data_IF_485916465226
#
_entry.id   IF_485916465226
#
_cell.length_a   1.000
_cell.length_b   1.000
_cell.length_c   1.000
_cell.angle_alpha   90.00
_cell.angle_beta   90.00
_cell.angle_gamma   90.00
#
_symmetry.space_group_name_H-M   'P 1'
#
loop_
_entity.id
_entity.type
_entity.pdbx_description
1 polymer ?
#
# COMPACT_ATOMS: atom_id res chain seq x y z
N UNK A 1 15.74 29.92 -42.60
CA UNK A 1 14.56 29.55 -42.19
C UNK A 1 14.28 28.09 -41.78
N UNK A 2 14.68 27.00 -42.98
CA UNK A 2 14.81 25.86 -43.04
C UNK A 2 15.58 25.23 -42.04
N UNK A 3 16.84 25.63 -42.05
CA UNK A 3 17.71 25.18 -41.38
C UNK A 3 17.79 25.18 -39.75
N UNK A 4 17.22 26.09 -39.49
CA UNK A 4 17.06 26.33 -37.56
C UNK A 4 15.95 24.77 -37.57
N UNK A 5 15.07 24.84 -38.31
CA UNK A 5 14.47 23.76 -37.91
C UNK A 5 14.62 22.80 -38.17
N UNK A 6 16.12 22.13 -39.25
CA UNK A 6 16.78 21.05 -39.05
C UNK A 6 17.29 21.16 -38.00
N UNK A 7 18.00 22.07 -37.21
CA UNK A 7 18.73 21.50 -36.39
C UNK A 7 18.74 21.52 -34.90
N UNK A 8 17.09 22.33 -34.86
CA UNK A 8 16.41 22.36 -33.43
C UNK A 8 15.59 20.67 -33.36
N UNK A 9 15.24 19.83 -34.66
CA UNK A 9 14.82 18.29 -34.94
C UNK A 9 16.07 17.34 -34.98
N UNK A 10 17.10 18.09 -35.28
CA UNK A 10 18.46 16.83 -34.92
C UNK A 10 19.12 17.25 -33.49
N UNK A 11 18.78 18.18 -32.44
CA UNK A 11 18.94 18.57 -31.23
C UNK A 11 17.93 17.63 -30.44
N UNK A 12 16.43 17.68 -30.51
CA UNK A 12 15.50 16.94 -30.13
C UNK A 12 15.66 15.65 -30.36
N UNK A 13 16.24 14.91 -30.97
CA UNK A 13 16.37 13.56 -31.33
C UNK A 13 17.50 13.17 -30.55
N UNK A 14 18.41 13.68 -30.72
CA UNK A 14 19.91 13.21 -30.05
C UNK A 14 19.63 13.69 -28.69
N UNK A 15 18.84 14.17 -27.86
CA UNK A 15 18.26 14.40 -26.57
C UNK A 15 17.65 13.29 -26.01
N UNK A 16 16.75 12.89 -27.19
CA UNK A 16 15.66 11.93 -26.84
C UNK A 16 17.00 10.76 -26.99
N UNK A 17 17.91 10.02 -27.56
CA UNK A 17 18.69 9.27 -27.89
C UNK A 17 19.72 9.11 -26.49
N UNK A 18 19.72 10.61 -26.33
CA UNK A 18 21.16 10.36 -24.93
C UNK A 18 20.37 10.73 -23.55
N UNK A 19 19.06 11.06 -23.48
CA UNK A 19 18.40 10.25 -22.44
C UNK A 19 18.07 8.89 -21.85
N UNK A 20 19.12 8.43 -21.50
CA UNK A 20 19.12 7.05 -21.38
C UNK A 20 17.90 6.82 -20.26
N UNK A 21 17.00 5.43 -20.72
CA UNK A 21 15.69 5.27 -19.94
C UNK A 21 16.42 4.99 -18.42
N UNK A 22 16.24 5.86 -17.53
CA UNK A 22 16.59 5.66 -16.13
C UNK A 22 15.79 4.44 -15.87
N UNK A 23 17.45 3.66 -15.73
CA UNK A 23 16.44 2.37 -15.40
C UNK A 23 15.57 2.07 -13.89
N UNK A 24 14.66 2.25 -14.51
CA UNK A 24 13.49 2.01 -14.05
C UNK A 24 12.87 1.50 -12.72
N UNK A 25 13.24 2.46 -11.23
CA UNK A 25 13.19 2.31 -10.04
C UNK A 25 12.48 0.87 -10.14
N UNK A 26 12.22 -0.36 -9.81
CA UNK A 26 10.95 -1.67 -9.76
C UNK A 26 10.95 -1.85 -7.80
N UNK A 27 12.32 -1.13 -7.32
CA UNK A 27 12.28 -1.58 -5.53
C UNK A 27 11.70 -0.37 -4.76
N UNK A 28 11.81 0.91 -5.16
CA UNK A 28 11.33 2.10 -4.31
C UNK A 28 9.65 1.63 -4.42
N UNK A 29 9.21 1.87 -3.22
CA UNK A 29 7.17 2.18 -3.04
C UNK A 29 7.09 3.22 -3.90
N UNK A 30 5.91 2.64 -4.35
CA UNK A 30 4.99 3.75 -5.15
C UNK A 30 3.78 4.14 -4.56
N UNK A 31 2.97 5.19 -4.47
CA UNK A 31 1.93 5.61 -4.30
C UNK A 31 1.02 4.73 -4.78
N UNK A 32 -0.19 3.63 -3.92
CA UNK A 32 -0.96 2.85 -4.30
C UNK A 32 -2.33 3.13 -3.97
N UNK A 33 -3.41 2.17 -4.52
CA UNK A 33 -4.45 2.22 -4.34
C UNK A 33 -5.26 1.35 -3.77
N UNK A 34 -5.95 0.88 -3.16
CA UNK A 34 -6.34 -0.56 -2.52
C UNK A 34 -7.74 -0.71 -2.05
N UNK A 35 -8.61 -1.42 -2.80
CA UNK A 35 -9.89 -1.51 -3.00
C UNK A 35 -10.22 -2.72 -2.55
N UNK A 36 -10.84 -2.96 -1.20
CA UNK A 36 -11.07 -4.37 -0.43
C UNK A 36 -12.55 -4.43 -0.56
N UNK A 37 -12.53 -6.06 -1.06
CA UNK A 37 -14.04 -6.36 -1.24
C UNK A 37 -14.04 -7.71 -0.07
N UNK A 38 -15.16 -7.86 0.38
CA UNK A 38 -14.84 -8.71 2.14
C UNK A 38 -16.47 -9.43 1.36
N UNK A 39 -16.45 -10.69 1.21
CA UNK A 39 -17.66 -11.63 0.67
C UNK A 39 -17.84 -12.62 2.19
N UNK A 40 -19.13 -12.98 2.34
CA UNK A 40 -19.31 -14.05 3.37
C UNK A 40 -20.52 -15.00 2.73
N UNK A 41 -19.76 -16.20 2.76
CA UNK A 41 -20.68 -17.22 2.00
C UNK A 41 -21.01 -17.82 3.53
N UNK A 42 -22.27 -18.65 3.09
CA UNK A 42 -23.06 -19.02 3.88
C UNK A 42 -24.92 -18.38 4.02
N UNK A 43 -25.48 -19.67 4.59
CA UNK A 43 -27.04 -19.40 4.75
C UNK A 43 -27.06 -17.92 5.63
N UNK A 44 -28.08 -17.11 5.03
CA UNK A 44 -28.50 -15.63 5.82
C UNK A 44 -27.95 -14.97 6.91
N UNK A 45 -26.35 -14.89 6.36
CA UNK A 45 -25.70 -14.29 7.30
C UNK A 45 -25.87 -13.38 7.28
N UNK A 46 -25.83 -12.03 8.53
CA UNK A 46 -26.41 -10.92 8.23
C UNK A 46 -25.13 -10.05 7.68
N UNK A 47 -26.22 -9.22 6.74
CA UNK A 47 -25.39 -7.90 5.56
C UNK A 47 -24.86 -6.95 7.02
N UNK A 48 -25.13 -7.05 7.96
CA UNK A 48 -24.69 -6.22 9.05
C UNK A 48 -23.46 -6.88 9.39
N UNK A 49 -23.03 -8.17 10.26
CA UNK A 49 -21.85 -8.74 10.17
C UNK A 49 -20.93 -8.24 9.06
N UNK A 50 -21.26 -8.37 7.90
CA UNK A 50 -20.61 -8.62 7.06
C UNK A 50 -19.91 -6.88 6.94
N UNK A 51 -20.78 -6.17 6.89
CA UNK A 51 -20.55 -4.89 6.69
C UNK A 51 -19.45 -4.19 8.06
N UNK A 52 -19.66 -5.03 9.55
CA UNK A 52 -18.86 -4.67 10.23
C UNK A 52 -17.49 -5.15 10.21
N UNK A 53 -17.47 -6.46 10.17
CA UNK A 53 -15.69 -6.64 9.45
C UNK A 53 -15.28 -5.99 8.38
N UNK A 54 -15.91 -5.76 7.42
CA UNK A 54 -15.36 -5.04 6.37
C UNK A 54 -14.38 -3.42 6.85
N UNK A 55 -15.94 -3.05 7.64
CA UNK A 55 -15.37 -2.15 7.80
C UNK A 55 -13.51 -1.86 8.89
N UNK A 56 -13.99 -3.01 10.02
CA UNK A 56 -12.85 -2.58 11.17
C UNK A 56 -11.36 -3.40 10.12
N UNK A 57 -11.65 -4.12 9.35
CA UNK A 57 -10.36 -4.19 8.32
C UNK A 57 -9.94 -3.24 7.47
N UNK A 58 -10.95 -2.05 6.81
CA UNK A 58 -11.02 -0.96 6.66
C UNK A 58 -10.37 0.05 7.38
N UNK A 59 -10.32 0.06 8.66
CA UNK A 59 -9.87 0.74 10.07
C UNK A 59 -8.48 0.65 9.77
N UNK A 60 -8.31 -0.74 10.17
CA UNK A 60 -7.07 -1.63 10.46
C UNK A 60 -6.22 -1.13 8.95
N UNK A 61 -6.74 -0.98 8.04
CA UNK A 61 -5.91 -0.84 6.74
C UNK A 61 -5.60 0.69 6.54
N UNK A 62 -6.62 1.71 7.35
CA UNK A 62 -6.05 3.05 7.35
C UNK A 62 -5.33 3.11 7.96
N UNK A 63 -5.02 2.71 9.25
CA UNK A 63 -3.75 2.83 10.31
C UNK A 63 -2.43 1.95 9.38
N UNK A 64 -2.21 1.05 8.73
CA UNK A 64 -1.18 0.73 7.92
C UNK A 64 -0.94 1.87 7.45
N UNK A 65 -1.89 2.66 6.46
CA UNK A 65 -1.10 4.04 6.12
C UNK A 65 -0.54 4.11 4.18
N UNK A 66 0.12 2.61 4.15
CA UNK A 66 0.99 2.31 2.87
C UNK A 66 -0.25 2.44 1.41
N UNK A 67 -1.65 2.69 1.89
CA UNK A 67 -2.42 2.28 0.75
C UNK A 67 -3.45 3.16 0.88
N UNK A 68 -3.59 4.03 -0.29
CA UNK A 68 -4.84 5.06 -0.58
C UNK A 68 -5.75 4.15 -0.26
N UNK A 69 -6.81 3.28 0.37
CA UNK A 69 -8.09 2.88 0.60
C UNK A 69 -8.98 3.84 -0.41
N UNK A 70 -9.88 2.60 -1.23
CA UNK A 70 -11.03 3.59 -2.14
C UNK A 70 -12.30 2.60 -1.48
N UNK A 71 -13.35 3.53 -1.35
CA UNK A 71 -14.54 2.82 -0.84
C UNK A 71 -15.22 2.44 -1.85
N UNK A 72 -15.51 1.18 -1.84
CA UNK A 72 -16.10 0.32 -2.69
C UNK A 72 -17.20 -0.30 -2.40
N UNK A 73 -17.72 -0.50 -1.19
CA UNK A 73 -18.82 -1.20 -0.45
C UNK A 73 -20.03 -1.00 -0.99
N UNK A 74 -19.77 0.97 -0.65
CA UNK A 74 -21.50 1.41 -1.30
C UNK A 74 -20.98 1.55 -2.77
N UNK A 75 -20.65 1.18 -3.55
CA UNK A 75 -19.96 1.43 -4.99
C UNK A 75 -21.53 1.85 -5.74
N UNK A 76 -22.77 0.84 -5.46
CA UNK A 76 -23.83 1.13 -6.43
C UNK A 76 -24.50 2.80 -6.19
N UNK A 77 -24.39 2.90 -4.57
CA UNK A 77 -25.10 4.45 -4.22
C UNK A 77 -24.08 5.59 -5.20
N UNK A 78 -22.38 5.24 -5.19
CA UNK A 78 -21.69 5.83 -5.03
C UNK A 78 -22.17 6.24 -7.09
N UNK A 79 -22.13 4.86 -7.60
CA UNK A 79 -22.87 4.87 -9.10
C UNK A 79 -23.96 5.97 -9.29
N UNK A 80 -25.08 5.92 -8.64
CA UNK A 80 -26.21 6.59 -8.39
C UNK A 80 -25.80 8.24 -8.52
N UNK A 81 -25.30 8.41 -7.74
CA UNK A 81 -24.73 9.90 -7.04
C UNK A 81 -24.06 10.81 -8.52
N UNK A 82 -22.71 9.81 -9.04
CA UNK A 82 -22.13 10.29 -10.24
C UNK A 82 -23.42 10.37 -11.42
N UNK A 83 -24.02 9.38 -11.52
CA UNK A 83 -25.49 9.66 -12.56
C UNK A 83 -25.99 10.71 -12.51
N UNK A 84 -26.25 11.14 -10.93
CA UNK A 84 -27.15 12.46 -10.67
C UNK A 84 -26.25 13.80 -11.21
N UNK A 85 -25.18 13.61 -10.64
CA UNK A 85 -24.61 14.69 -11.26
C UNK A 85 -24.14 15.18 -12.38
N UNK A 86 -24.34 13.55 -13.06
CA UNK A 86 -23.92 13.95 -14.95
C UNK A 86 -25.22 14.17 -15.45
N UNK A 87 -26.72 14.11 -14.63
CA UNK A 87 -27.44 14.89 -15.18
C UNK A 87 -27.84 16.45 -15.29
N UNK A 88 -28.94 16.97 -16.09
CA UNK A 88 -29.27 17.89 -16.26
C UNK A 88 -29.76 18.70 -14.70
N UNK A 89 -30.11 17.80 -13.65
CA UNK A 89 -30.21 18.58 -12.85
C UNK A 89 -28.85 19.46 -12.02
N UNK A 90 -28.41 19.31 -12.56
CA UNK A 90 -26.67 20.01 -12.04
C UNK A 90 -26.34 21.29 -13.48
N UNK A 91 -25.91 22.45 -12.27
CA UNK A 91 -25.49 23.02 -13.31
C UNK A 91 -24.40 23.34 -14.21
N UNK A 92 -24.45 23.16 -15.20
CA UNK A 92 -23.17 22.39 -16.22
C UNK A 92 -21.99 22.99 -16.10
N UNK A 93 -22.45 24.74 -16.01
CA UNK A 93 -21.03 25.61 -16.20
C UNK A 93 -20.78 25.72 -14.61
N UNK A 94 -20.69 25.12 -13.51
CA UNK A 94 -20.19 24.97 -12.17
C UNK A 94 -20.29 23.67 -11.49
N UNK A 95 -20.45 22.33 -12.58
CA UNK A 95 -20.33 20.99 -12.49
C UNK A 95 -18.80 20.70 -12.51
N UNK A 96 -18.29 20.66 -11.83
CA UNK A 96 -16.75 19.70 -11.43
C UNK A 96 -16.81 17.90 -11.78
N UNK A 97 -16.90 17.74 -12.76
CA UNK A 97 -17.23 15.68 -13.00
C UNK A 97 -16.01 15.20 -12.08
N UNK A 98 -16.29 14.61 -10.82
CA UNK A 98 -15.22 13.56 -10.08
C UNK A 98 -14.85 12.63 -10.79
N UNK A 99 -13.79 12.47 -10.64
CA UNK A 99 -13.21 11.39 -11.31
C UNK A 99 -12.86 10.08 -9.97
N UNK A 100 -13.51 8.90 -10.37
CA UNK A 100 -13.37 7.74 -9.19
C UNK A 100 -11.88 7.40 -9.77
N UNK A 101 -11.45 7.71 -8.46
CA UNK A 101 -10.04 6.87 -8.77
C UNK A 101 -9.96 5.20 -9.18
N UNK A 102 -9.03 4.91 -9.70
CA UNK A 102 -9.24 3.47 -9.94
C UNK A 102 -7.97 3.13 -9.07
N UNK A 103 -8.73 1.44 -8.61
CA UNK A 103 -7.82 0.57 -7.70
C UNK A 103 -6.51 -0.26 -8.39
N UNK A 104 -5.72 -0.02 -8.17
CA UNK A 104 -4.33 -0.69 -8.33
C UNK A 104 -4.55 -1.86 -8.08
N UNK A 105 -4.68 -2.16 -6.71
CA UNK A 105 -4.96 -3.46 -5.90
C UNK A 105 -6.58 -3.55 -5.46
N UNK A 106 -6.52 -5.34 -5.86
CA UNK A 106 -8.16 -5.69 -5.10
C UNK A 106 -7.51 -6.46 -4.33
N UNK A 107 -7.73 -6.38 -3.09
CA UNK A 107 -8.47 -7.31 -2.21
C UNK A 107 -9.13 -7.85 -1.71
N UNK A 108 -9.58 -9.35 -2.05
CA UNK A 108 -10.48 -9.91 -1.73
C UNK A 108 -10.43 -11.26 -0.73
N UNK A 109 -11.51 -11.13 0.34
CA UNK A 109 -11.40 -11.68 1.44
C UNK A 109 -12.81 -12.69 1.55
N UNK A 110 -12.42 -14.04 1.14
CA UNK A 110 -13.53 -14.78 0.78
C UNK A 110 -13.57 -15.34 2.26
N UNK A 111 -15.04 -15.41 3.04
CA UNK A 111 -15.16 -16.23 4.68
C UNK A 111 -16.27 -16.88 3.83
N UNK A 112 -15.73 -18.25 4.29
CA UNK A 112 -17.16 -19.39 4.72
C UNK A 112 -17.20 -19.68 6.09
N UNK A 113 -18.19 -19.90 6.63
CA UNK A 113 -18.68 -20.57 7.89
C UNK A 113 -18.71 -22.25 7.73
N UNK A 114 -17.49 -22.79 7.94
CA UNK A 114 -17.26 -24.57 7.91
C UNK A 114 -18.62 -24.73 8.93
N UNK A 115 -19.13 -26.23 8.67
CA UNK A 115 -20.28 -27.17 9.34
C UNK A 115 -19.34 -27.20 10.86
N UNK A 116 -21.03 -27.20 11.36
CA UNK A 116 -20.35 -27.63 13.32
C UNK A 116 -19.47 -28.95 12.95
N UNK A 117 -18.48 -29.41 13.84
CA UNK A 117 -18.23 -30.48 13.57
C UNK A 117 -19.20 -31.20 14.96
N UNK A 118 -20.29 -31.79 14.62
CA UNK A 118 -21.30 -32.32 15.61
C UNK A 118 -20.36 -33.33 16.80
N UNK A 119 -19.04 -33.56 16.44
CA UNK A 119 -18.38 -34.44 17.57
C UNK A 119 -17.46 -33.63 18.34
N UNK A 120 -17.51 -32.25 18.62
CA UNK A 120 -16.45 -31.00 19.12
C UNK A 120 -17.22 -30.05 19.48
N UNK A 121 -18.52 -29.67 18.99
CA UNK A 121 -19.24 -28.47 19.23
C UNK A 121 -18.05 -27.38 18.97
N UNK A 122 -17.11 -27.29 17.65
CA UNK A 122 -16.16 -26.18 17.45
C UNK A 122 -16.73 -25.90 16.30
N UNK A 123 -17.08 -24.44 15.87
CA UNK A 123 -16.93 -23.47 15.13
C UNK A 123 -15.81 -23.57 14.53
N UNK A 124 -15.64 -23.60 13.19
CA UNK A 124 -14.75 -23.19 12.20
C UNK A 124 -14.98 -21.90 11.11
N UNK A 125 -14.45 -21.04 10.67
CA UNK A 125 -14.19 -20.41 9.80
C UNK A 125 -13.24 -20.45 8.90
N UNK A 126 -13.50 -20.49 7.76
CA UNK A 126 -12.24 -20.78 6.64
C UNK A 126 -12.30 -19.72 5.62
N UNK A 127 -10.58 -18.52 5.80
CA UNK A 127 -10.72 -17.28 5.15
C UNK A 127 -9.97 -17.25 4.25
N UNK A 128 -10.04 -16.92 3.53
CA UNK A 128 -9.25 -17.19 1.43
C UNK A 128 -9.17 -15.26 1.52
N UNK A 129 -8.04 -15.05 1.14
CA UNK A 129 -7.63 -13.75 0.80
C UNK A 129 -6.91 -14.07 -0.61
N UNK A 130 -7.05 -13.12 -1.47
CA UNK A 130 -6.56 -12.61 -3.01
C UNK A 130 -6.38 -11.25 -3.46
N UNK A 131 -5.25 -11.38 -3.97
CA UNK A 131 -5.07 -9.75 -3.92
C UNK A 131 -4.49 -9.74 -5.53
N UNK A 132 -5.42 -8.97 -6.54
CA UNK A 132 -5.14 -8.65 -7.80
C UNK A 132 -4.82 -7.42 -8.21
N UNK A 133 -3.60 -7.37 -9.12
CA UNK A 133 -3.07 -6.29 -9.52
C UNK A 133 -3.52 -5.59 -10.63
N UNK A 134 -4.55 -4.98 -10.83
CA UNK A 134 -5.23 -4.30 -12.67
C UNK A 134 -4.29 -4.17 -13.16
N UNK A 135 -3.14 -3.34 -13.20
CA UNK A 135 -1.99 -3.01 -14.45
C UNK A 135 -1.79 -4.07 -14.94
N UNK A 136 -1.39 -5.10 -14.23
CA UNK A 136 -0.71 -6.45 -14.95
C UNK A 136 -1.79 -7.47 -15.31
N UNK A 137 -2.87 -6.86 -15.07
CA UNK A 137 -4.06 -8.12 -15.31
C UNK A 137 -3.91 -9.62 -14.86
N UNK A 138 -2.87 -9.81 -14.21
CA UNK A 138 -2.34 -11.17 -13.85
C UNK A 138 -2.72 -10.67 -12.00
N UNK A 139 -3.91 -11.89 -11.88
CA UNK A 139 -3.42 -12.26 -10.55
C UNK A 139 -2.43 -12.66 -10.41
N UNK A 140 -1.38 -11.83 -9.18
CA UNK A 140 -0.50 -12.58 -8.74
C UNK A 140 -0.86 -13.78 -7.95
N UNK A 141 0.10 -14.65 -8.04
CA UNK A 141 -0.59 -16.08 -7.50
C UNK A 141 -0.79 -15.73 -5.75
N UNK A 142 -1.04 -15.42 -5.18
CA UNK A 142 -1.65 -14.88 -4.15
C UNK A 142 -2.96 -15.19 -3.80
N UNK A 143 -3.00 -16.66 -3.02
CA UNK A 143 -3.97 -16.63 -2.53
C UNK A 143 -3.65 -17.36 -0.97
N UNK A 144 -3.98 -16.60 -0.06
CA UNK A 144 -3.58 -17.06 1.10
C UNK A 144 -4.84 -17.74 2.03
N UNK A 145 -5.09 -19.21 2.28
CA UNK A 145 -6.02 -19.74 2.92
C UNK A 145 -6.01 -19.64 4.61
N UNK A 146 -6.64 -19.82 5.50
CA UNK A 146 -6.44 -20.56 6.58
C UNK A 146 -7.67 -20.78 7.20
N UNK A 147 -7.74 -21.76 8.24
CA UNK A 147 -8.93 -22.36 8.85
C UNK A 147 -8.56 -21.59 10.23
N UNK A 148 -9.82 -20.92 11.01
CA UNK A 148 -9.65 -20.02 12.40
C UNK A 148 -10.62 -21.28 12.86
N UNK A 149 -10.57 -21.01 13.95
CA UNK A 149 -11.58 -21.83 15.01
C UNK A 149 -12.25 -20.64 15.85
N UNK A 150 -13.77 -20.93 16.14
CA UNK A 150 -14.48 -20.04 16.94
C UNK A 150 -15.25 -18.77 15.68
N UNK A 151 -16.18 -17.99 16.87
CA UNK A 151 -17.22 -17.40 15.98
C UNK A 151 -16.88 -15.66 15.11
N UNK A 152 -17.25 -15.77 14.00
CA UNK A 152 -16.36 -14.52 13.06
C UNK A 152 -16.28 -13.51 14.18
N UNK A 153 -17.94 -13.23 14.48
CA UNK A 153 -17.18 -11.59 14.92
C UNK A 153 -16.50 -11.86 16.31
N UNK A 154 -15.95 -12.57 16.77
CA UNK A 154 -14.36 -12.48 17.70
C UNK A 154 -13.79 -12.44 17.01
N UNK A 155 -13.75 -12.87 15.90
CA UNK A 155 -12.67 -13.07 15.39
C UNK A 155 -11.79 -12.00 14.63
N UNK A 156 -12.80 -11.19 14.22
CA UNK A 156 -12.27 -10.09 13.38
C UNK A 156 -11.46 -9.36 13.65
N UNK A 157 -11.00 -8.71 14.43
CA UNK A 157 -9.64 -8.31 14.80
C UNK A 157 -8.24 -9.14 14.02
N UNK A 158 -8.84 -10.56 14.71
CA UNK A 158 -7.48 -11.25 13.81
C UNK A 158 -7.62 -11.17 12.36
N UNK A 159 -8.71 -10.99 11.86
CA UNK A 159 -9.26 -11.44 10.16
C UNK A 159 -7.74 -9.49 10.25
N UNK A 160 -8.11 -9.03 10.54
CA UNK A 160 -7.91 -7.46 10.16
C UNK A 160 -6.19 -7.37 10.25
N UNK A 161 -5.59 -8.10 11.37
CA UNK A 161 -4.46 -8.14 11.58
C UNK A 161 -3.57 -8.86 10.39
N UNK A 162 -4.58 -10.16 10.51
CA UNK A 162 -3.83 -11.08 9.30
C UNK A 162 -3.89 -10.64 7.70
N UNK A 163 -4.88 -9.82 7.58
CA UNK A 163 -4.99 -8.59 6.31
C UNK A 163 -3.58 -7.52 6.29
N UNK A 164 -3.61 -6.99 7.71
CA UNK A 164 -2.59 -6.30 7.14
C UNK A 164 -1.24 -7.14 7.44
N UNK A 165 -0.84 -7.96 7.74
CA UNK A 165 0.50 -8.75 8.15
C UNK A 165 0.88 -9.14 6.87
N UNK A 166 -0.07 -10.02 6.00
CA UNK A 166 -0.05 -10.06 4.44
C UNK A 166 0.20 -8.90 3.76
N UNK A 167 -0.39 -8.06 3.70
CA UNK A 167 0.04 -6.93 2.95
C UNK A 167 1.45 -6.49 3.04
N UNK A 168 1.57 -6.23 4.22
CA UNK A 168 2.46 -5.84 4.83
C UNK A 168 4.12 -6.95 4.26
N UNK A 169 3.80 -8.32 3.93
CA UNK A 169 5.07 -9.31 3.34
C UNK A 169 4.92 -9.13 2.16
N UNK A 170 3.84 -8.82 1.38
CA UNK A 170 3.72 -8.41 -0.19
C UNK A 170 4.04 -6.82 -0.41
N UNK A 171 3.74 -6.22 -0.08
CA UNK A 171 4.33 -4.56 -0.50
C UNK A 171 4.63 -3.92 0.82
N UNK A 172 5.38 -4.49 1.07
CA UNK A 172 6.70 -3.90 2.03
C UNK A 172 6.76 -2.36 2.02
N UNK A 173 7.30 -1.56 2.81
CA UNK A 173 7.33 0.11 2.24
C UNK A 173 8.78 -0.04 2.47
N UNK A 174 9.46 -0.01 1.51
CA UNK A 174 10.83 0.05 0.63
C UNK A 174 11.54 1.98 -0.40
N UNK A 175 12.75 2.21 0.48
CA UNK A 175 13.07 3.29 -0.35
C UNK A 175 14.66 3.36 0.15
N UNK A 176 14.69 4.37 -1.35
CA UNK A 176 16.47 4.13 -1.49
C UNK A 176 16.78 5.42 -0.28
N UNK A 177 18.03 5.54 0.33
CA UNK A 177 18.82 6.39 1.03
C UNK A 177 19.39 7.26 0.60
N UNK A 178 19.13 8.65 0.57
CA UNK A 178 20.47 10.23 -0.30
C UNK A 178 20.80 10.45 0.91
N UNK A 179 22.16 10.96 0.26
CA UNK A 179 22.67 12.14 1.55
C UNK A 179 22.46 13.32 0.08
N UNK A 180 21.99 14.50 0.86
CA UNK A 180 21.49 15.73 0.19
C UNK A 180 21.64 16.69 1.37
N UNK A 181 23.29 17.33 1.18
CA UNK A 181 23.59 18.44 2.20
C UNK A 181 24.46 17.37 3.56
N UNK A 182 23.86 17.48 4.37
CA UNK A 182 24.18 17.26 5.41
C UNK A 182 23.57 16.08 6.60
N UNK A 183 22.15 15.87 5.50
CA UNK A 183 20.90 15.19 6.09
C UNK A 183 20.93 13.66 5.21
N UNK A 184 20.47 12.78 5.96
CA UNK A 184 19.72 11.44 4.93
C UNK A 184 18.41 11.56 4.55
N UNK A 185 18.03 11.41 3.83
CA UNK A 185 16.31 11.34 2.54
C UNK A 185 16.47 10.43 2.51
N UNK A 186 15.59 9.81 2.58
CA UNK A 186 14.18 8.41 1.95
C UNK A 186 13.79 9.13 0.78
N UNK A 187 13.80 8.61 -0.29
CA UNK A 187 13.09 9.38 -1.87
C UNK A 187 11.39 8.23 -1.90
N UNK A 188 11.38 8.77 -0.69
CA UNK A 188 9.64 8.23 -0.54
C UNK A 188 9.19 8.98 0.79
N UNK A 189 8.03 9.47 0.89
CA UNK A 189 7.49 10.43 1.62
C UNK A 189 6.05 9.86 2.00
N UNK A 190 5.16 10.99 2.70
CA UNK A 190 3.39 10.92 2.71
C UNK A 190 2.85 10.27 2.08
N UNK A 191 3.06 10.53 0.76
CA UNK A 191 2.26 9.65 -0.19
C UNK A 191 1.78 8.16 -0.86
N UNK A 192 3.25 7.55 -0.05
CA UNK A 192 3.53 5.98 0.19
C UNK A 192 3.30 5.46 1.41
N UNK A 193 3.05 6.57 2.61
CA UNK A 193 2.70 5.92 3.62
C UNK A 193 3.74 6.13 4.46
N UNK A 194 4.77 6.90 4.44
CA UNK A 194 5.95 6.94 5.21
C UNK A 194 5.14 7.88 6.32
N UNK A 195 5.58 7.83 7.97
CA UNK A 195 5.14 8.89 8.73
C UNK A 195 6.55 8.63 10.07
N UNK A 196 6.41 10.05 10.82
CA UNK A 196 7.20 9.95 11.33
C UNK A 196 7.06 9.52 13.02
N UNK A 197 8.15 9.10 13.24
CA UNK A 197 8.89 8.25 13.89
C UNK A 197 9.12 6.62 13.30
N UNK A 198 8.89 6.38 12.40
CA UNK A 198 9.11 5.04 11.82
C UNK A 198 10.50 5.08 11.11
N UNK A 199 10.58 3.22 12.07
CA UNK A 199 11.85 2.63 11.15
C UNK A 199 12.29 1.85 10.36
N UNK A 200 13.30 2.10 9.96
CA UNK A 200 13.72 1.68 8.13
C UNK A 200 14.91 0.98 8.89
N UNK A 201 15.02 -0.25 8.23
CA UNK A 201 16.07 -1.49 8.17
C UNK A 201 17.04 -0.95 6.94
N UNK A 202 18.25 -0.54 7.04
CA UNK A 202 18.94 -0.91 6.07
C UNK A 202 19.25 -1.72 5.29
N UNK A 203 19.35 -2.39 4.63
CA UNK A 203 19.64 -4.00 3.52
C UNK A 203 20.84 -4.11 3.59
N UNK A 204 21.42 -4.85 4.23
CA UNK A 204 22.59 -5.72 4.06
C UNK A 204 23.43 -4.81 5.46
N UNK A 205 22.46 -4.68 6.25
CA UNK A 205 23.55 -3.86 7.58
C UNK A 205 22.51 -4.05 8.88
N UNK A 206 23.40 -4.22 9.56
CA UNK A 206 22.34 -4.01 11.00
C UNK A 206 22.14 -2.74 11.70
N UNK A 207 21.82 -1.56 10.66
CA UNK A 207 21.21 -0.36 11.18
C UNK A 207 20.25 -0.10 10.74
N UNK A 208 19.77 1.03 11.89
CA UNK A 208 17.96 1.14 11.54
C UNK A 208 18.58 2.83 12.00
N UNK A 209 17.27 3.18 10.71
CA UNK A 209 17.42 4.30 10.83
C UNK A 209 15.83 5.38 10.82
N UNK A 210 15.36 6.36 11.73
CA UNK A 210 14.09 6.46 12.34
C UNK A 210 13.61 7.94 11.24
N UNK A 211 12.42 8.04 11.27
CA UNK A 211 12.13 9.17 10.25
C UNK A 211 11.76 10.01 11.19
N UNK A 212 12.38 11.01 10.79
CA UNK A 212 12.24 12.86 11.78
C UNK A 212 11.77 13.93 11.14
N UNK A 213 11.46 13.65 9.83
CA UNK A 213 10.57 14.44 8.90
C UNK A 213 9.83 14.01 8.23
N UNK A 214 8.66 14.23 7.50
CA UNK A 214 8.29 13.72 6.54
C UNK A 214 7.75 14.73 5.52
N UNK A 215 7.89 14.43 4.02
CA UNK A 215 6.96 15.26 3.04
C UNK A 215 6.11 14.81 2.24
N UNK A 216 6.02 15.37 1.30
CA UNK A 216 4.92 14.42 0.05
C UNK A 216 5.55 13.33 -0.76
N UNK A 217 7.36 13.57 -0.94
CA UNK A 217 7.84 12.57 -1.49
C UNK A 217 8.97 12.13 -1.02
N UNK A 218 9.34 12.85 -0.32
CA UNK A 218 10.62 12.73 0.38
C UNK A 218 10.44 12.87 2.30
N UNK A 219 11.07 12.22 2.92
CA UNK A 219 11.33 12.23 4.04
C UNK A 219 12.92 11.81 4.77
N UNK A 220 13.10 12.55 5.79
CA UNK A 220 14.15 13.08 6.71
C UNK A 220 14.16 12.23 7.59
N UNK A 221 15.74 11.38 7.61
CA UNK A 221 15.65 10.12 8.54
C UNK A 221 16.94 10.75 9.20
N UNK A 222 17.21 9.97 10.39
CA UNK A 222 18.49 10.33 11.29
C UNK A 222 18.28 8.24 11.93
N UNK A 223 20.20 8.22 12.33
CA UNK A 223 20.13 7.21 12.53
C UNK A 223 20.25 7.01 13.97
N UNK A 224 19.69 5.93 14.36
CA UNK A 224 19.04 5.62 15.35
C UNK A 224 20.33 4.66 16.62
N UNK A 225 21.11 5.54 17.19
CA UNK A 225 22.40 4.70 17.54
C UNK A 225 21.85 3.83 18.63
N UNK A 226 20.91 4.01 19.36
CA UNK A 226 19.98 3.01 20.76
C UNK A 226 19.73 2.04 19.97
N UNK A 227 19.03 1.92 18.83
CA UNK A 227 18.77 0.69 18.26
C UNK A 227 19.19 -0.13 17.23
N UNK A 228 20.80 -0.25 17.59
CA UNK A 228 21.85 -1.19 16.86
C UNK A 228 21.63 -2.61 17.27
N UNK A 229 21.40 -3.08 16.07
CA UNK A 229 21.54 -4.79 16.28
C UNK A 229 22.88 -5.00 16.59
N UNK A 230 23.97 -4.56 16.20
CA UNK A 230 25.39 -4.93 16.36
C UNK A 230 26.10 -3.69 16.18
N UNK A 231 27.34 -3.59 17.24
CA UNK A 231 28.22 -2.45 17.33
C UNK A 231 28.81 -1.90 15.92
N UNK A 232 28.76 -2.39 14.90
CA UNK A 232 29.29 -2.05 13.36
C UNK A 232 28.12 -1.32 12.98
N UNK A 233 27.57 -0.53 13.08
CA UNK A 233 27.12 0.97 12.08
C UNK A 233 28.01 2.01 12.27
N UNK A 234 29.03 2.14 11.53
CA UNK A 234 29.57 3.19 10.92
C UNK A 234 29.15 3.70 9.88
N UNK A 235 29.43 5.45 10.32
CA UNK A 235 28.71 6.27 9.20
C UNK A 235 29.63 6.73 7.58
N UNK A 236 30.49 5.52 7.82
CA UNK A 236 31.26 5.50 6.51
C UNK A 236 30.70 4.62 5.73
N UNK A 237 30.15 3.71 5.86
CA UNK A 237 28.96 2.96 5.24
C UNK A 237 28.26 3.38 4.06
N UNK A 238 27.90 4.85 4.08
CA UNK A 238 27.03 5.97 3.71
C UNK A 238 28.15 6.70 2.70
N UNK A 239 29.20 6.36 2.70
CA UNK A 239 29.96 7.61 1.82
C UNK A 239 30.85 7.12 0.83
N UNK A 240 30.70 5.65 0.80
CA UNK A 240 31.04 5.03 -0.78
C UNK A 240 29.79 4.76 -1.54
N UNK A 241 28.54 4.30 -1.35
CA UNK A 241 27.14 3.89 -2.15
C UNK A 241 26.66 5.41 -2.52
N UNK A 242 26.58 5.09 -3.84
CA UNK A 242 25.12 5.94 -4.90
C UNK A 242 23.79 5.75 -4.65
N UNK A 243 23.93 4.79 -3.85
CA UNK A 243 22.15 4.52 -3.27
C UNK A 243 22.40 3.05 -2.38
N UNK A 244 21.56 3.51 -0.91
CA UNK A 244 21.75 2.90 -0.12
C UNK A 244 19.66 2.36 0.37
N UNK A 245 19.62 1.03 -0.22
CA UNK A 245 18.35 0.73 -0.01
C UNK A 245 17.84 0.26 1.52
N UNK A 246 16.64 0.44 1.83
CA UNK A 246 16.27 0.37 3.19
C UNK A 246 14.62 -0.14 2.93
N UNK A 247 13.93 -0.77 3.75
CA UNK A 247 12.53 -1.30 3.86
C UNK A 247 12.78 -0.96 5.72
N UNK A 248 11.23 -0.85 5.50
CA UNK A 248 10.20 -0.36 6.89
C UNK A 248 10.48 -1.49 7.94
N UNK A 249 10.91 -1.19 9.13
CA UNK A 249 9.83 -2.37 10.63
C UNK A 249 8.92 -1.99 11.06
N UNK A 250 7.95 -2.36 10.15
CA UNK A 250 6.49 -2.50 10.97
C UNK A 250 6.81 -3.28 12.02
N UNK A 251 6.48 -3.21 13.55
CA UNK A 251 6.04 -3.75 14.17
C UNK A 251 4.56 -4.04 14.90
N UNK A 252 4.20 -5.09 14.76
CA UNK A 252 2.71 -5.16 15.56
C UNK A 252 2.35 -4.41 16.24
N UNK A 253 3.33 -4.19 17.48
CA UNK A 253 3.19 -2.46 18.38
C UNK A 253 2.15 -1.15 17.75
N UNK A 254 2.42 -1.29 16.57
CA UNK A 254 2.31 -0.11 15.81
C UNK A 254 0.89 0.65 15.41
N UNK A 255 0.13 -0.91 14.95
CA UNK A 255 -1.55 -0.85 15.04
C UNK A 255 -2.06 -0.91 15.92
#
# INVERSE_FOLDING_TARGET
MIAIVLATSFLTYLYSIYVEPSKIDQWTSRPMTLAVVFNLAGQKVEKRLENMISHIIQIRLKKYSRFKLLERMDIEIIKEELKLWMSEFTDSAQSQKPALLPAELFLIIGVTMGDESKKENRFYTDISMRLIQTRLGESKKFHYYERIQGDLFDRRIQIAEMTVNMLNKHYPLRGIIRKVDEEFRLNIGENVGVKLGQDFKINGSHCIITVIGVEQNESIVEMNRKKVVDKKCNEDLFMDLESIFAECLYTLKDF
#
